data_IF_905655476212
#
_entry.id   IF_905655476212
#
_cell.length_a   1.000
_cell.length_b   1.000
_cell.length_c   1.000
_cell.angle_alpha   90.00
_cell.angle_beta   90.00
_cell.angle_gamma   90.00
#
_symmetry.space_group_name_H-M   'P 1'
#
loop_
_entity.id
_entity.type
_entity.pdbx_description
1 polymer ?
#
# COMPACT_ATOMS: atom_id res chain seq x y z
N UNK A 1 5.52 28.04 4.63
CA UNK A 1 5.34 27.07 6.00
C UNK A 1 5.59 25.77 5.30
N UNK A 2 6.65 25.28 5.85
CA UNK A 2 7.26 23.89 5.24
C UNK A 2 6.03 22.91 6.02
N UNK A 3 5.03 22.07 4.67
CA UNK A 3 4.31 21.13 4.80
C UNK A 3 4.77 19.96 6.11
N UNK A 4 4.52 19.16 7.17
CA UNK A 4 5.27 18.22 8.00
C UNK A 4 5.16 17.04 7.29
N UNK A 5 6.22 16.26 7.23
CA UNK A 5 6.31 15.08 6.64
C UNK A 5 5.41 14.07 7.24
N UNK A 6 4.64 13.48 6.45
CA UNK A 6 3.60 12.28 6.86
C UNK A 6 4.60 10.73 7.58
N UNK A 7 5.85 10.76 7.03
CA UNK A 7 6.14 9.64 7.21
C UNK A 7 7.71 10.14 7.43
N UNK A 8 8.70 9.92 7.96
CA UNK A 8 10.01 10.21 8.62
C UNK A 8 10.77 9.14 9.07
N UNK A 9 12.01 8.62 8.14
CA UNK A 9 12.56 7.69 8.48
C UNK A 9 14.33 8.21 8.93
N UNK A 10 14.54 7.50 10.13
CA UNK A 10 15.86 8.49 10.77
C UNK A 10 17.01 7.14 10.98
N UNK A 11 17.69 7.12 9.96
CA UNK A 11 18.46 5.89 9.77
C UNK A 11 18.36 4.53 10.61
N UNK A 12 16.55 4.05 10.19
CA UNK A 12 16.34 3.01 9.98
C UNK A 12 17.00 1.31 9.60
N UNK A 13 17.05 0.86 10.18
CA UNK A 13 17.78 -0.70 9.92
C UNK A 13 16.71 -1.59 10.63
N UNK A 14 16.35 -2.59 9.55
CA UNK A 14 15.63 -4.11 10.01
C UNK A 14 16.26 -5.34 9.64
N UNK A 15 16.83 -5.76 10.69
CA UNK A 15 17.67 -7.32 10.50
C UNK A 15 16.51 -8.57 11.18
N UNK A 16 16.91 -9.78 10.02
CA UNK A 16 16.17 -10.91 10.39
C UNK A 16 17.30 -11.59 10.45
N UNK A 17 17.76 -12.03 12.09
CA UNK A 17 18.66 -13.23 12.28
C UNK A 17 19.96 -12.40 11.84
N UNK A 18 21.14 -12.88 10.81
CA UNK A 18 22.18 -11.97 10.58
C UNK A 18 21.66 -11.46 8.78
N UNK A 19 20.68 -11.71 8.34
CA UNK A 19 20.14 -10.93 7.13
C UNK A 19 19.85 -9.07 7.73
N UNK A 20 20.25 -8.59 7.13
CA UNK A 20 20.23 -7.27 6.74
C UNK A 20 19.09 -6.66 6.00
N UNK A 21 17.61 -6.38 5.82
CA UNK A 21 16.80 -6.14 4.83
C UNK A 21 16.48 -4.52 4.74
N UNK A 22 17.02 -4.02 5.78
CA UNK A 22 16.93 -2.09 5.60
C UNK A 22 18.44 -1.89 6.16
N UNK A 23 19.20 -1.12 5.62
CA UNK A 23 20.56 -0.96 5.97
C UNK A 23 20.36 0.65 5.92
N UNK A 24 19.80 1.35 7.12
CA UNK A 24 20.38 2.63 7.34
C UNK A 24 19.78 4.06 6.60
N UNK A 25 18.11 3.27 6.28
CA UNK A 25 17.32 4.07 5.24
C UNK A 25 16.90 5.39 6.41
N UNK A 26 17.27 6.39 5.33
CA UNK A 26 16.72 7.84 6.03
C UNK A 26 15.98 8.45 4.57
N UNK A 27 15.22 9.30 5.28
CA UNK A 27 13.63 9.46 4.58
C UNK A 27 12.88 10.23 5.00
N UNK A 28 11.95 11.66 4.12
CA UNK A 28 10.86 11.75 4.47
C UNK A 28 9.34 12.37 3.31
N UNK A 29 8.61 12.09 3.41
CA UNK A 29 7.79 11.92 2.39
C UNK A 29 6.77 12.86 2.84
N UNK A 30 5.82 13.82 2.08
CA UNK A 30 5.07 14.73 2.44
C UNK A 30 3.95 13.81 1.62
N UNK A 31 2.56 14.26 3.25
CA UNK A 31 1.47 14.13 2.43
C UNK A 31 0.41 14.39 1.22
N UNK A 32 -0.36 13.57 0.96
CA UNK A 32 -1.02 13.98 -0.67
C UNK A 32 -0.30 13.60 -1.57
N UNK A 33 0.37 12.61 -1.83
CA UNK A 33 1.47 12.27 -2.51
C UNK A 33 1.17 11.03 -2.97
N UNK A 34 1.37 10.41 -4.08
CA UNK A 34 1.42 8.81 -4.91
C UNK A 34 3.10 8.84 -5.08
N UNK A 35 3.68 7.75 -3.92
CA UNK A 35 5.15 6.99 -4.13
C UNK A 35 4.87 6.30 -4.92
N UNK A 36 6.16 5.57 -5.82
CA UNK A 36 5.60 4.41 -6.42
C UNK A 36 7.53 3.82 -5.76
N UNK A 37 7.38 2.86 -5.45
CA UNK A 37 8.68 1.99 -4.53
C UNK A 37 9.23 0.95 -5.29
N UNK A 38 9.99 0.79 -6.02
CA UNK A 38 10.60 0.54 -7.08
C UNK A 38 12.27 -0.31 -6.75
N UNK A 39 12.22 -1.44 -7.23
CA UNK A 39 13.80 -1.74 -7.03
C UNK A 39 13.80 -3.43 -7.34
N UNK A 40 14.76 -4.13 -6.77
CA UNK A 40 14.82 -5.82 -7.24
C UNK A 40 14.54 -6.54 -6.39
N UNK A 41 13.74 -7.89 -6.76
CA UNK A 41 13.49 -8.55 -5.43
C UNK A 41 14.40 -9.25 -4.68
N UNK A 42 14.35 -8.55 -2.87
CA UNK A 42 15.36 -8.35 -1.55
C UNK A 42 15.88 -7.38 -1.59
N UNK A 43 15.23 -6.11 -2.35
CA UNK A 43 15.86 -4.93 -2.49
C UNK A 43 14.88 -4.23 -0.95
N UNK A 44 14.09 -4.72 -0.34
CA UNK A 44 13.81 -4.69 1.14
C UNK A 44 12.73 -3.68 0.68
N UNK A 45 11.96 -3.60 0.00
CA UNK A 45 10.49 -2.86 -0.85
C UNK A 45 9.38 -3.14 0.41
N UNK A 46 8.74 -4.77 0.24
CA UNK A 46 7.60 -5.26 0.85
C UNK A 46 8.23 -5.28 2.90
N UNK A 47 9.80 -4.69 2.64
CA UNK A 47 9.96 -5.23 4.70
C UNK A 47 9.85 -3.44 5.17
N UNK A 48 10.13 -2.33 4.12
CA UNK A 48 9.95 -0.96 4.35
C UNK A 48 8.27 -1.18 4.51
N UNK A 49 7.31 -1.71 3.55
CA UNK A 49 6.08 -1.10 3.52
C UNK A 49 5.10 -1.61 4.83
N UNK A 50 5.86 -2.70 4.94
CA UNK A 50 5.52 -3.43 6.47
C UNK A 50 5.83 -3.05 8.04
N UNK A 51 7.23 -2.15 7.66
CA UNK A 51 7.10 -1.38 8.58
C UNK A 51 6.49 -0.26 8.88
N UNK A 52 6.07 0.70 7.45
CA UNK A 52 5.39 2.04 7.47
C UNK A 52 3.90 1.05 7.90
N UNK A 53 3.15 -0.08 7.87
CA UNK A 53 2.14 -0.30 8.30
C UNK A 53 2.34 -0.80 10.03
N UNK A 54 3.08 -0.63 10.35
CA UNK A 54 3.13 -0.97 11.82
C UNK A 54 3.46 -2.55 12.20
N UNK A 55 3.29 -3.52 11.10
CA UNK A 55 3.45 -5.14 11.12
C UNK A 55 5.12 -5.41 11.11
N UNK A 56 6.15 -4.16 11.49
CA UNK A 56 7.39 -4.64 11.62
C UNK A 56 7.88 -4.02 11.99
N UNK A 57 9.21 -4.06 13.77
CA UNK A 57 9.45 -2.72 14.16
C UNK A 57 10.93 -2.71 13.36
N UNK A 58 11.42 -1.49 13.60
CA UNK A 58 12.82 -0.86 13.22
C UNK A 58 13.60 -2.00 14.41
N UNK A 59 14.59 -2.48 13.90
CA UNK A 59 16.10 -3.45 14.81
C UNK A 59 16.43 -1.31 15.90
N UNK A 60 17.22 -1.04 14.57
CA UNK A 60 18.10 0.38 14.67
C UNK A 60 16.94 1.52 14.36
N UNK A 61 17.52 3.01 14.50
CA UNK A 61 16.75 4.10 13.85
C UNK A 61 15.36 4.24 14.47
N UNK A 62 14.97 4.94 14.12
CA UNK A 62 13.61 5.48 14.80
C UNK A 62 12.61 5.94 13.09
N UNK A 63 11.26 5.91 13.52
CA UNK A 63 10.08 5.62 12.64
C UNK A 63 9.69 6.86 13.27
N UNK A 64 8.76 7.29 12.32
CA UNK A 64 7.51 8.54 12.88
C UNK A 64 6.56 8.30 11.57
N UNK A 65 5.33 8.53 11.67
CA UNK A 65 4.00 7.95 10.86
C UNK A 65 2.69 9.08 11.12
N UNK A 66 2.09 9.82 10.10
CA UNK A 66 1.31 10.86 10.97
C UNK A 66 1.94 11.50 12.04
N UNK A 67 3.18 11.85 12.17
CA UNK A 67 3.52 12.30 13.65
C UNK A 67 3.63 11.51 14.80
N UNK A 68 3.27 10.39 14.57
CA UNK A 68 3.92 9.05 15.76
C UNK A 68 4.44 8.64 15.54
N UNK A 69 5.33 8.34 16.72
CA UNK A 69 6.15 6.82 16.71
C UNK A 69 5.83 5.76 17.27
N UNK A 70 5.00 6.18 18.22
CA UNK A 70 3.82 5.08 18.18
C UNK A 70 2.83 4.51 17.48
N UNK A 71 2.76 3.64 16.52
CA UNK A 71 1.94 3.18 15.39
C UNK A 71 0.73 2.78 15.53
N UNK A 72 0.60 2.31 16.79
CA UNK A 72 -0.77 1.84 17.63
C UNK A 72 -1.35 3.56 17.70
N UNK A 73 -1.06 4.10 17.75
CA UNK A 73 -2.25 5.52 18.19
C UNK A 73 -2.62 5.61 16.74
N UNK A 74 -2.17 5.61 15.44
CA UNK A 74 -2.57 5.63 13.98
C UNK A 74 -2.64 4.98 12.99
N UNK A 75 -2.62 3.33 13.48
CA UNK A 75 -3.23 2.45 12.85
C UNK A 75 -4.42 2.11 12.09
N UNK A 76 -5.07 2.78 13.27
CA UNK A 76 -6.53 3.01 12.37
C UNK A 76 -6.60 4.44 11.04
N UNK A 77 -5.77 5.00 10.80
CA UNK A 77 -5.37 5.70 9.39
C UNK A 77 -4.55 5.20 8.49
N UNK A 78 -4.25 4.18 8.61
CA UNK A 78 -3.48 3.09 7.73
C UNK A 78 -4.41 2.07 7.17
N UNK A 79 -4.32 2.06 5.57
CA UNK A 79 -4.89 0.79 4.80
C UNK A 79 -3.55 0.43 4.40
N UNK A 80 -3.50 -1.12 4.65
CA UNK A 80 -2.44 -1.95 4.07
C UNK A 80 -3.25 -3.28 3.01
N UNK A 81 -2.57 -3.11 1.95
CA UNK A 81 -2.55 -4.03 1.05
C UNK A 81 -1.55 -5.13 0.73
N UNK A 82 -1.58 -6.19 1.30
CA UNK A 82 -0.51 -7.28 1.35
C UNK A 82 -0.76 -7.69 0.11
N UNK A 83 0.88 -7.95 -0.71
CA UNK A 83 0.98 -9.29 -1.79
C UNK A 83 0.05 -10.55 -1.21
N UNK A 84 -0.05 -11.24 -0.39
CA UNK A 84 -1.26 -12.11 -0.59
C UNK A 84 -2.35 -11.42 0.34
N UNK A 85 -3.59 -11.58 -0.50
CA UNK A 85 -4.79 -11.11 -0.51
C UNK A 85 -5.38 -10.69 0.87
N UNK A 86 -4.92 -11.92 2.09
CA UNK A 86 -5.60 -11.84 3.11
C UNK A 86 -7.33 -11.86 3.08
N UNK A 87 -7.57 -12.29 2.38
CA UNK A 87 -9.06 -12.46 2.25
C UNK A 87 -9.45 -14.35 3.07
N UNK A 88 -10.93 -14.50 3.49
CA UNK A 88 -11.14 -15.90 3.42
C UNK A 88 -12.02 -16.09 2.14
N UNK A 89 -11.47 -16.89 2.10
CA UNK A 89 -11.69 -18.00 0.67
C UNK A 89 -13.11 -18.38 0.65
N UNK A 90 -13.45 -18.75 1.31
CA UNK A 90 -15.09 -19.38 1.85
C UNK A 90 -15.57 -18.32 1.90
N UNK A 91 -16.06 -17.44 2.35
CA UNK A 91 -16.82 -15.96 2.25
C UNK A 91 -16.89 -15.49 1.30
N UNK A 92 -18.32 -14.91 0.80
CA UNK A 92 -18.10 -14.01 -0.44
C UNK A 92 -17.52 -12.76 -0.29
N UNK A 93 -17.24 -11.17 -1.11
CA UNK A 93 -16.78 -10.47 -0.80
C UNK A 93 -17.19 -9.20 0.20
N UNK A 94 -18.68 -9.59 0.20
CA UNK A 94 -19.17 -8.71 1.26
C UNK A 94 -18.95 -9.08 2.63
N UNK A 95 -18.94 -10.67 2.83
CA UNK A 95 -19.06 -10.96 4.35
C UNK A 95 -17.64 -10.73 4.81
N UNK A 96 -16.72 -10.91 3.89
CA UNK A 96 -14.94 -10.31 4.16
C UNK A 96 -15.19 -8.68 4.57
N UNK A 97 -15.59 -8.07 3.99
CA UNK A 97 -15.49 -6.71 4.67
C UNK A 97 -16.32 -6.57 5.39
N UNK A 98 -17.25 -7.08 5.42
CA UNK A 98 -18.28 -7.24 7.02
C UNK A 98 -17.33 -7.60 8.15
N UNK A 99 -16.62 -8.61 7.76
CA UNK A 99 -15.99 -9.62 8.96
C UNK A 99 -14.61 -8.14 9.17
N UNK A 100 -13.68 -7.85 8.45
CA UNK A 100 -13.10 -6.39 8.43
C UNK A 100 -13.41 -5.52 8.89
N UNK A 101 -14.36 -4.42 8.81
CA UNK A 101 -15.40 -3.97 9.19
C UNK A 101 -15.15 -3.80 10.53
N UNK A 102 -15.99 -4.75 11.18
CA UNK A 102 -16.45 -5.02 12.61
C UNK A 102 -15.03 -5.17 13.39
N UNK A 103 -13.75 -5.41 12.55
CA UNK A 103 -12.76 -5.66 13.87
C UNK A 103 -12.23 -4.25 13.66
N UNK A 104 -12.90 -3.09 12.78
CA UNK A 104 -12.42 -1.77 12.92
C UNK A 104 -13.47 -0.88 13.96
N UNK A 105 -14.77 -1.10 14.41
CA UNK A 105 -15.70 -0.98 14.77
C UNK A 105 -16.80 -0.21 13.89
N UNK A 106 -16.69 -0.74 12.50
CA UNK A 106 -17.58 -0.64 11.39
C UNK A 106 -18.68 -1.33 11.37
N UNK A 107 -20.16 -1.25 12.16
CA UNK A 107 -20.91 -1.67 11.94
C UNK A 107 -22.06 -1.96 11.02
N UNK A 108 -21.95 -0.41 9.84
CA UNK A 108 -22.62 -0.17 9.07
C UNK A 108 -22.28 -1.04 7.48
N UNK A 109 -22.90 -2.14 7.32
CA UNK A 109 -22.63 -2.69 6.23
C UNK A 109 -22.97 -2.25 4.58
N UNK A 110 -22.81 -0.46 4.86
CA UNK A 110 -23.43 0.64 3.40
C UNK A 110 -21.78 1.02 3.56
N UNK A 111 -20.97 0.78 3.85
CA UNK A 111 -19.48 1.15 4.03
C UNK A 111 -18.86 0.14 3.28
N UNK A 112 -19.02 -1.10 3.65
CA UNK A 112 -18.97 -2.44 2.84
C UNK A 112 -18.97 -2.58 1.41
N UNK A 113 -20.37 -1.94 1.50
CA UNK A 113 -21.41 -1.86 -0.41
C UNK A 113 -20.31 -0.84 -1.20
N UNK A 114 -20.31 0.05 -0.41
CA UNK A 114 -19.90 1.23 -1.15
C UNK A 114 -18.20 0.99 -1.31
N UNK A 115 -17.58 0.81 -0.08
CA UNK A 115 -16.08 0.20 -0.66
C UNK A 115 -15.97 -0.95 -2.03
N UNK A 116 -16.68 -1.70 -2.22
CA UNK A 116 -16.83 -3.45 -3.08
C UNK A 116 -17.39 -1.81 -4.38
N UNK A 117 -18.24 -1.16 -4.47
CA UNK A 117 -18.50 -0.59 -5.65
C UNK A 117 -17.83 0.67 -5.99
N UNK A 118 -17.14 1.16 -5.44
CA UNK A 118 -15.49 1.82 -5.47
C UNK A 118 -14.72 0.95 -6.25
N UNK A 119 -13.96 0.04 -5.77
CA UNK A 119 -13.01 -0.90 -6.91
C UNK A 119 -13.67 -1.42 -7.80
N UNK A 120 -15.38 -1.45 -7.89
CA UNK A 120 -15.74 -1.69 -9.32
C UNK A 120 -16.19 -3.73 -9.11
N UNK A 121 -16.58 -3.95 -8.11
CA UNK A 121 -17.06 -5.23 -7.06
C UNK A 121 -18.81 -5.23 -7.39
N UNK A 122 -19.52 -5.84 -7.47
CA UNK A 122 -20.49 -6.07 -7.10
C UNK A 122 -20.68 -6.73 -6.13
N UNK A 123 -21.91 -5.98 -4.91
CA UNK A 123 -21.98 -6.23 -3.37
C UNK A 123 -22.42 -6.85 -3.21
N UNK A 124 -23.75 -7.45 -4.01
CA UNK A 124 -24.86 -8.32 -4.30
C UNK A 124 -24.14 -9.78 -4.96
N UNK A 125 -22.99 -9.95 -4.95
CA UNK A 125 -22.26 -11.42 -5.49
C UNK A 125 -21.70 -12.08 -4.77
N UNK A 126 -22.57 -13.16 -4.62
CA UNK A 126 -23.04 -14.02 -3.18
C UNK A 126 -21.95 -15.52 -3.35
N UNK A 127 -21.76 -14.97 -4.30
CA UNK A 127 -20.21 -16.19 -4.43
C UNK A 127 -18.87 -16.05 -3.60
N UNK A 128 -18.38 -17.42 -3.28
CA UNK A 128 -17.35 -17.63 -2.73
C UNK A 128 -16.30 -16.99 -3.35
N UNK A 129 -15.19 -15.69 -2.49
CA UNK A 129 -14.02 -15.32 -3.02
C UNK A 129 -12.75 -16.50 -3.70
N UNK A 130 -13.31 -17.91 -2.98
CA UNK A 130 -12.47 -18.58 -4.05
C UNK A 130 -12.80 -18.94 -5.41
N UNK A 131 -13.89 -18.22 -5.94
CA UNK A 131 -14.14 -18.47 -7.21
C UNK A 131 -14.07 -16.61 -7.93
N UNK A 132 -13.74 -15.92 -7.14
CA UNK A 132 -12.94 -15.03 -8.07
C UNK A 132 -11.88 -14.53 -8.83
N UNK A 133 -11.98 -14.20 -10.23
CA UNK A 133 -10.23 -14.25 -10.73
C UNK A 133 -9.30 -13.55 -10.11
N UNK A 134 -8.18 -13.73 -9.97
CA UNK A 134 -7.58 -12.71 -9.54
C UNK A 134 -7.26 -10.87 -9.52
N UNK A 135 -7.85 -10.91 -10.18
CA UNK A 135 -8.33 -9.14 -10.60
C UNK A 135 -9.29 -8.90 -9.64
N UNK A 136 -10.11 -9.70 -9.37
CA UNK A 136 -11.69 -9.03 -8.55
C UNK A 136 -10.71 -9.34 -7.03
N UNK A 137 -10.15 -10.69 -6.95
CA UNK A 137 -9.39 -10.76 -5.57
C UNK A 137 -8.20 -9.67 -4.99
N UNK A 138 -7.79 -9.14 -5.94
CA UNK A 138 -6.72 -7.59 -5.46
C UNK A 138 -7.72 -6.40 -5.43
N UNK A 139 -8.71 -6.60 -6.02
CA UNK A 139 -10.06 -4.90 -5.89
C UNK A 139 -10.40 -5.58 -4.70
N UNK A 140 -11.03 -6.55 -4.39
CA UNK A 140 -11.35 -7.12 -3.04
C UNK A 140 -10.57 -6.60 -1.60
N UNK A 141 -9.18 -7.15 -2.10
CA UNK A 141 -7.95 -6.74 -1.32
C UNK A 141 -7.71 -5.63 -0.81
N UNK A 142 -7.94 -4.42 -2.32
CA UNK A 142 -7.89 -2.64 -1.83
C UNK A 142 -9.48 -2.40 -1.33
N UNK A 143 -10.56 -2.64 -1.46
CA UNK A 143 -11.50 -2.33 -0.95
C UNK A 143 -11.69 -2.60 0.33
N UNK A 144 -10.86 -3.90 1.07
CA UNK A 144 -10.74 -4.11 2.54
C UNK A 144 -9.85 -3.05 2.95
N UNK A 145 -8.68 -2.75 2.21
CA UNK A 145 -7.19 -2.00 2.71
C UNK A 145 -8.28 -0.40 3.14
N UNK A 146 -9.24 -0.18 2.19
CA UNK A 146 -10.20 0.87 2.34
C UNK A 146 -11.15 1.19 3.70
N UNK A 147 -11.80 -0.17 4.27
CA UNK A 147 -12.58 0.06 5.21
C UNK A 147 -12.70 1.20 5.84
N UNK A 148 -11.68 1.84 6.66
CA UNK A 148 -11.52 2.48 7.55
C UNK A 148 -11.46 3.93 7.14
N UNK A 149 -11.18 4.36 5.94
CA UNK A 149 -11.20 5.62 4.95
C UNK A 149 -9.81 5.95 5.54
N UNK A 150 -8.24 5.17 4.84
CA UNK A 150 -7.66 6.02 5.66
C UNK A 150 -6.68 6.98 4.97
N UNK A 151 -5.67 7.66 5.71
CA UNK A 151 -5.31 8.78 5.13
C UNK A 151 -3.72 8.68 4.47
N UNK A 152 -3.14 7.33 5.12
CA UNK A 152 -1.91 6.87 4.39
C UNK A 152 -2.31 5.25 3.55
N UNK A 153 -2.63 5.06 2.36
CA UNK A 153 -2.31 3.84 1.74
C UNK A 153 -1.15 2.88 1.47
N UNK A 154 -1.14 2.09 1.69
CA UNK A 154 0.86 0.97 1.47
C UNK A 154 0.06 -0.21 0.50
N UNK A 155 0.46 -0.13 -0.34
CA UNK A 155 -0.18 -0.98 -1.59
C UNK A 155 1.25 -2.04 -2.31
N UNK A 156 1.19 -3.76 -1.57
CA UNK A 156 2.14 -4.61 -2.01
C UNK A 156 1.82 -5.60 -2.97
N UNK A 157 2.35 -4.97 -4.68
CA UNK A 157 2.15 -5.47 -5.75
C UNK A 157 1.16 -5.52 -6.12
N UNK A 158 -0.05 -4.70 -6.17
CA UNK A 158 -1.18 -4.40 -6.26
C UNK A 158 -1.71 -4.77 -7.77
N UNK A 159 -0.72 -4.83 -8.62
CA UNK A 159 -1.01 -5.18 -9.81
C UNK A 159 -0.85 -6.65 -10.54
N UNK A 160 -0.12 -7.08 -9.81
CA UNK A 160 0.26 -8.59 -10.03
C UNK A 160 -1.02 -9.29 -10.38
N UNK A 161 -0.36 -10.22 -11.34
CA UNK A 161 -1.37 -11.38 -11.76
C UNK A 161 -2.68 -10.57 -12.48
N UNK A 162 -2.73 -9.57 -12.73
CA UNK A 162 -4.06 -8.66 -13.13
C UNK A 162 -4.02 -8.11 -14.94
N UNK A 163 -5.15 -8.46 -14.87
CA UNK A 163 -5.11 -8.24 -16.54
C UNK A 163 -4.76 -6.81 -17.06
N UNK A 164 -4.40 -5.89 -17.65
CA UNK A 164 -4.44 -4.57 -18.50
C UNK A 164 -5.67 -3.91 -18.30
N UNK A 165 -6.64 -4.35 -18.31
CA UNK A 165 -7.90 -3.46 -17.80
C UNK A 165 -8.17 -3.21 -16.53
N UNK A 166 -8.09 -3.89 -15.80
CA UNK A 166 -8.41 -3.77 -14.13
C UNK A 166 -7.11 -3.30 -13.35
N UNK A 167 -5.93 -3.86 -13.98
CA UNK A 167 -5.00 -2.62 -13.52
C UNK A 167 -4.91 -0.92 -14.09
N UNK A 168 -5.56 -0.76 -15.30
CA UNK A 168 -5.43 0.54 -15.62
C UNK A 168 -7.24 1.12 -14.88
N UNK A 169 -7.80 0.37 -14.77
CA UNK A 169 -9.18 0.97 -13.80
C UNK A 169 -8.30 1.24 -11.88
N UNK A 170 -7.79 0.05 -11.58
CA UNK A 170 -7.05 0.34 -10.25
C UNK A 170 -6.52 1.68 -10.55
N UNK A 171 -5.44 1.96 -11.18
CA UNK A 171 -4.33 3.17 -11.21
C UNK A 171 -5.21 4.22 -11.17
N UNK A 172 -6.48 4.66 -12.21
CA UNK A 172 -7.07 5.42 -12.13
C UNK A 172 -8.29 5.64 -10.83
N UNK A 173 -8.00 4.92 -9.83
CA UNK A 173 -9.11 4.16 -8.77
C UNK A 173 -7.58 5.27 -7.67
N UNK A 174 -6.55 5.14 -7.78
CA UNK A 174 -5.25 5.34 -7.03
C UNK A 174 -5.53 7.22 -7.12
N UNK A 175 -5.15 7.38 -8.41
CA UNK A 175 -4.95 8.67 -8.89
C UNK A 175 -6.18 9.70 -8.49
N UNK A 176 -7.22 9.27 -8.22
CA UNK A 176 -8.62 9.63 -8.19
C UNK A 176 -8.37 10.06 -6.27
N UNK A 177 -8.43 9.51 -5.51
CA UNK A 177 -7.70 8.92 -4.38
C UNK A 177 -6.74 9.55 -3.86
N UNK A 178 -5.69 10.09 -4.65
CA UNK A 178 -4.62 10.77 -5.02
C UNK A 178 -4.89 12.58 -4.58
N UNK A 179 -5.84 12.74 -5.60
CA UNK A 179 -6.35 14.00 -5.67
C UNK A 179 -7.33 14.47 -4.45
N UNK A 180 -7.93 13.33 -3.69
CA UNK A 180 -8.62 13.81 -2.92
C UNK A 180 -8.09 13.82 -1.72
N UNK A 181 -6.65 13.96 -1.50
CA UNK A 181 -5.62 14.10 -0.27
C UNK A 181 -4.83 13.17 0.37
N UNK A 182 -5.67 11.53 -0.11
CA UNK A 182 -5.03 10.70 0.42
C UNK A 182 -2.91 10.41 -0.10
N UNK A 183 -2.93 10.16 0.81
CA UNK A 183 -0.95 9.55 0.20
C UNK A 183 -0.98 7.70 0.24
N UNK A 184 -0.44 7.83 -0.87
CA UNK A 184 -0.40 6.49 -1.48
C UNK A 184 1.19 5.74 -1.55
N UNK A 185 1.57 4.69 -1.09
CA UNK A 185 2.44 4.20 -1.27
C UNK A 185 2.35 2.77 -2.31
N UNK A 186 2.95 2.40 -3.56
CA UNK A 186 2.80 1.46 -4.06
C UNK A 186 4.06 0.46 -4.42
N UNK A 187 4.04 -0.22 -3.61
CA UNK A 187 5.44 -1.17 -3.97
C UNK A 187 5.12 -2.11 -5.62
N UNK A 188 5.82 -1.87 -6.62
CA UNK A 188 5.40 -2.45 -7.68
C UNK A 188 6.74 -2.53 -8.47
N UNK A 189 6.75 -3.89 -9.35
CA UNK A 189 7.51 -3.82 -10.68
C UNK A 189 6.81 -3.66 -11.79
N UNK A 190 5.63 -2.97 -12.06
CA UNK A 190 5.05 -2.39 -13.17
C UNK A 190 4.82 -0.87 -12.88
N UNK A 191 6.20 -0.74 -13.18
CA UNK A 191 6.05 1.37 -12.63
C UNK A 191 5.93 2.00 -13.63
N UNK A 192 5.45 1.10 -15.03
CA UNK A 192 4.88 2.22 -16.44
C UNK A 192 3.31 2.72 -16.06
N UNK A 193 2.69 1.93 -15.17
CA UNK A 193 1.45 1.80 -14.93
C UNK A 193 1.41 2.84 -14.34
N UNK A 194 2.37 3.55 -13.44
CA UNK A 194 1.96 4.78 -12.68
C UNK A 194 2.78 5.74 -13.11
N UNK A 195 3.23 5.91 -14.46
CA UNK A 195 3.80 7.20 -15.30
C UNK A 195 2.17 7.79 -15.54
N UNK A 196 2.77 9.31 -15.21
CA UNK A 196 1.55 10.55 -15.08
C UNK A 196 1.18 10.11 -13.73
N UNK A 197 0.89 9.15 -13.37
CA UNK A 197 -0.25 9.19 -12.01
C UNK A 197 1.09 9.11 -10.81
N UNK A 198 2.42 8.52 -10.82
CA UNK A 198 2.96 9.25 -9.13
C UNK A 198 3.69 10.19 -9.79
N UNK A 199 3.64 11.17 -8.51
CA UNK A 199 4.34 12.33 -8.03
C UNK A 199 6.04 11.83 -7.71
N UNK A 200 6.13 10.32 -7.15
CA UNK A 200 7.43 10.43 -7.20
C UNK A 200 7.98 8.74 -7.20
N UNK A 201 8.88 8.28 -8.37
CA UNK A 201 9.80 7.33 -8.00
C UNK A 201 10.99 6.96 -7.24
N UNK A 202 10.86 5.71 -6.25
CA UNK A 202 11.74 5.61 -5.39
C UNK A 202 12.30 4.55 -5.36
N UNK A 203 13.64 4.62 -5.30
CA UNK A 203 14.22 3.76 -5.86
C UNK A 203 15.26 2.54 -4.99
N UNK A 204 14.81 1.37 -4.66
CA UNK A 204 15.85 0.42 -3.83
C UNK A 204 16.39 -0.29 -3.96
N UNK A 205 17.74 -0.39 -3.43
CA UNK A 205 18.84 -1.42 -3.54
C UNK A 205 19.49 -1.73 -2.41
N UNK A 206 19.63 -3.37 -2.21
CA UNK A 206 20.20 -3.70 -0.97
C UNK A 206 19.85 -3.37 0.17
N UNK A 207 18.51 -2.95 0.58
CA UNK A 207 17.88 -2.39 1.80
C UNK A 207 18.42 -0.80 2.17
N UNK A 208 18.51 -0.01 0.65
CA UNK A 208 18.84 1.37 0.91
C UNK A 208 17.76 2.35 -0.11
N UNK A 209 17.64 3.26 -0.28
CA UNK A 209 16.87 4.08 -0.86
C UNK A 209 18.10 4.59 -2.10
N UNK A 210 18.42 4.36 -3.08
CA UNK A 210 19.25 5.13 -3.60
C UNK A 210 19.01 6.02 -4.50
N UNK A 211 18.00 6.75 -4.67
CA UNK A 211 17.38 7.55 -5.92
C UNK A 211 15.96 8.29 -5.66
N UNK A 212 15.28 9.36 -6.27
CA UNK A 212 14.80 9.53 -6.00
C UNK A 212 13.83 10.80 -7.86
N UNK A 213 12.91 10.18 -7.92
CA UNK A 213 12.98 10.91 -9.59
C UNK A 213 11.44 10.87 -9.83
N UNK A 214 11.09 12.13 -10.40
CA UNK A 214 9.64 12.33 -11.00
C UNK A 214 9.21 12.18 -12.05
N UNK A 215 10.22 11.27 -12.72
CA UNK A 215 9.54 10.58 -13.69
C UNK A 215 10.08 9.27 -13.88
N UNK A 216 9.72 8.41 -14.68
CA UNK A 216 10.04 7.08 -14.59
C UNK A 216 11.26 7.14 -16.13
N UNK A 217 12.72 7.22 -15.10
CA UNK A 217 13.70 7.29 -16.03
C UNK A 217 14.28 5.49 -16.12
N UNK A 218 14.86 5.31 -17.65
CA UNK A 218 15.30 4.03 -18.05
C UNK A 218 16.07 3.92 -17.11
N UNK A 219 16.34 3.23 -16.17
CA UNK A 219 17.61 2.53 -15.59
C UNK A 219 18.75 1.97 -16.79
N UNK A 220 19.73 2.84 -16.64
CA UNK A 220 20.88 2.51 -17.60
C UNK A 220 21.46 1.25 -17.56
N UNK A 221 21.56 -0.26 -17.75
CA UNK A 221 22.34 -1.15 -17.54
C UNK A 221 23.54 -0.54 -17.77
N UNK A 222 24.25 -1.04 -16.38
CA UNK A 222 25.80 -0.71 -16.59
C UNK A 222 26.45 -2.31 -17.00
#
# INVERSE_FOLDING_TARGET
>A
MDVPSIISLNSVVKQFGRFAALRGVSAEFLPGKLYAILGDNGAGKTTLLRMLAGLAQPTRGSLSILGATDLRAVCHQLGYMAHPSLLYDEMSGMENLRYFGRLYGIGDDSVAAANMTDVGLDPALARPVAQYSQGMRQRLSLARALLNDPKLLLLDEPFSNVDLSSASAMVKLLAQMRVSGKTIFVVTHQASLLEGVADEFVWMEAGQITHRTRELRPVHAR
#
